data_IF_735009609566
#
_entry.id   IF_735009609566
#
_cell.length_a   1.000
_cell.length_b   1.000
_cell.length_c   1.000
_cell.angle_alpha   90.00
_cell.angle_beta   90.00
_cell.angle_gamma   90.00
#
_symmetry.space_group_name_H-M   'P 1'
#
loop_
_entity.id
_entity.type
_entity.pdbx_description
1 polymer ?
#
# COMPACT_ATOMS: atom_id res chain seq x y z
N UNK A 1 7.56 13.60 4.13
CA UNK A 1 6.72 12.30 3.46
C UNK A 1 7.35 12.10 2.16
N UNK A 2 7.73 10.58 2.47
CA UNK A 2 8.62 9.53 1.91
C UNK A 2 9.17 9.56 0.14
N UNK A 3 8.47 10.68 -0.65
CA UNK A 3 8.13 10.70 -2.13
C UNK A 3 7.95 9.84 -2.85
N UNK A 4 7.34 8.99 -1.82
CA UNK A 4 6.65 7.48 -2.43
C UNK A 4 5.07 8.12 -2.92
N UNK A 5 4.22 7.26 -4.02
CA UNK A 5 3.57 7.51 -4.27
C UNK A 5 2.47 5.97 -4.91
N UNK A 6 1.49 5.88 -4.02
CA UNK A 6 0.58 5.02 -4.86
C UNK A 6 -0.94 5.17 -5.09
N UNK A 7 -1.54 4.21 -6.00
CA UNK A 7 -2.49 4.47 -7.05
C UNK A 7 -3.91 4.06 -5.94
N UNK A 8 -4.36 5.32 -5.99
CA UNK A 8 -5.64 4.80 -5.11
C UNK A 8 -6.58 4.15 -6.35
N UNK A 9 -7.28 2.41 -6.05
CA UNK A 9 -8.22 2.09 -7.22
C UNK A 9 -9.21 2.91 -7.29
N UNK A 10 -10.31 3.10 -6.39
CA UNK A 10 -11.18 4.55 -6.70
C UNK A 10 -10.71 6.06 -6.80
N UNK A 11 -11.32 6.31 -7.98
CA UNK A 11 -10.93 7.69 -7.77
C UNK A 11 -11.88 8.25 -6.84
N UNK A 12 -11.48 9.22 -5.80
CA UNK A 12 -12.35 9.40 -4.62
C UNK A 12 -12.55 10.93 -5.09
N UNK A 13 -14.01 11.53 -5.78
CA UNK A 13 -14.31 12.36 -5.90
C UNK A 13 -14.86 13.07 -4.55
N UNK A 14 -14.60 14.42 -4.58
CA UNK A 14 -14.80 15.34 -3.76
C UNK A 14 -16.64 15.54 -4.49
N UNK A 15 -17.61 14.97 -3.05
CA UNK A 15 -18.90 14.93 -3.82
C UNK A 15 -19.60 15.16 -2.22
N UNK A 16 -18.88 14.88 -0.99
CA UNK A 16 -19.72 15.24 0.11
C UNK A 16 -19.16 16.10 1.17
N UNK A 17 -19.61 16.29 2.53
CA UNK A 17 -18.84 16.86 3.04
C UNK A 17 -17.35 16.93 3.26
N UNK A 18 -16.21 17.22 3.59
CA UNK A 18 -14.73 17.17 3.66
C UNK A 18 -14.67 16.13 4.47
N UNK A 19 -15.01 16.09 5.54
CA UNK A 19 -14.66 14.92 6.34
C UNK A 19 -15.21 13.40 6.15
N UNK A 20 -16.27 13.71 5.44
CA UNK A 20 -16.50 12.10 5.29
C UNK A 20 -15.74 11.86 3.81
N UNK A 21 -15.24 12.92 2.93
CA UNK A 21 -14.20 13.04 2.36
C UNK A 21 -12.75 12.57 2.67
N UNK A 22 -12.08 12.75 3.61
CA UNK A 22 -10.99 12.28 4.48
C UNK A 22 -11.04 11.19 5.01
N UNK A 23 -12.40 10.88 5.62
CA UNK A 23 -12.12 8.96 5.96
C UNK A 23 -12.25 8.59 5.06
N UNK A 24 -12.87 8.81 3.74
CA UNK A 24 -13.11 7.83 2.87
C UNK A 24 -11.22 7.53 1.86
N UNK A 25 -10.87 8.35 2.07
CA UNK A 25 -9.16 8.88 1.93
C UNK A 25 -8.78 7.69 2.60
N UNK A 26 -9.07 8.05 3.56
CA UNK A 26 -8.08 7.16 4.79
C UNK A 26 -8.35 5.51 4.48
N UNK A 27 -9.25 5.24 4.76
CA UNK A 27 -10.41 3.87 4.18
C UNK A 27 -9.35 3.45 3.10
N UNK A 28 -9.60 4.10 1.58
CA UNK A 28 -8.81 3.38 0.76
C UNK A 28 -7.14 3.42 0.59
N UNK A 29 -6.70 4.50 1.37
CA UNK A 29 -5.33 4.10 1.70
C UNK A 29 -4.74 3.13 2.32
N UNK A 30 -5.88 2.66 3.31
CA UNK A 30 -5.52 0.90 4.13
C UNK A 30 -5.59 0.19 3.31
N UNK A 31 -7.21 0.14 2.39
CA UNK A 31 -7.13 -1.29 1.87
C UNK A 31 -6.45 -1.49 0.23
N UNK A 32 -5.85 -0.11 0.19
CA UNK A 32 -4.49 -0.43 -0.74
C UNK A 32 -3.19 -1.26 0.06
N UNK A 33 -3.11 -0.05 1.17
CA UNK A 33 -1.54 -1.35 1.93
C UNK A 33 -1.77 -1.90 2.13
N UNK A 34 -2.51 -2.94 2.38
CA UNK A 34 -3.25 -4.42 3.05
C UNK A 34 -3.25 -5.30 1.44
N UNK A 35 -3.54 -4.91 0.62
CA UNK A 35 -3.12 -5.57 -0.86
C UNK A 35 -2.01 -5.58 -1.07
N UNK A 36 -1.10 -4.69 -0.79
CA UNK A 36 0.23 -4.57 -0.99
C UNK A 36 0.70 -5.36 -0.19
N UNK A 37 0.91 -5.88 1.24
CA UNK A 37 0.95 -6.34 1.84
C UNK A 37 0.91 -7.78 1.83
N UNK A 38 -0.48 -8.10 1.16
CA UNK A 38 -0.50 -9.37 0.88
C UNK A 38 -0.12 -9.53 -0.28
N UNK A 39 0.38 -8.95 -1.34
CA UNK A 39 0.82 -9.54 -1.91
C UNK A 39 2.64 -10.04 -2.11
N UNK A 40 3.11 -8.59 -0.92
CA UNK A 40 4.77 -8.96 -0.45
C UNK A 40 4.66 -10.10 0.04
N UNK A 41 4.01 -11.10 0.99
CA UNK A 41 3.88 -12.14 1.71
C UNK A 41 4.16 -13.09 0.75
N UNK A 42 2.77 -12.98 -0.35
CA UNK A 42 2.77 -14.66 -1.35
C UNK A 42 3.88 -14.39 -2.07
N UNK A 43 4.54 -13.09 -2.75
CA UNK A 43 5.95 -12.89 -3.52
C UNK A 43 6.83 -13.10 -2.87
N UNK A 44 7.21 -13.34 -1.55
CA UNK A 44 8.39 -13.22 -0.69
C UNK A 44 9.25 -14.83 -1.08
N UNK A 45 8.08 -15.96 -1.27
CA UNK A 45 8.55 -17.07 -1.57
C UNK A 45 8.95 -17.28 -3.11
N UNK A 46 8.04 -16.38 -4.18
CA UNK A 46 8.41 -16.78 -5.29
C UNK A 46 9.91 -16.11 -6.19
N UNK A 47 10.06 -14.99 -5.02
CA UNK A 47 11.08 -14.46 -5.72
C UNK A 47 12.66 -14.28 -5.11
N UNK A 48 13.32 -13.94 -5.54
CA UNK A 48 15.12 -13.38 -4.74
C UNK A 48 14.58 -12.07 -4.14
N UNK A 49 15.35 -12.17 -3.07
CA UNK A 49 15.04 -11.00 -2.30
C UNK A 49 15.17 -9.73 -2.53
N UNK A 50 16.78 -9.61 -3.58
CA UNK A 50 16.79 -8.41 -4.34
C UNK A 50 16.16 -7.74 -5.16
N UNK A 51 15.43 -8.62 -6.02
CA UNK A 51 13.85 -8.01 -7.25
C UNK A 51 12.63 -8.08 -5.84
N UNK A 52 12.69 -8.59 -5.27
CA UNK A 52 11.62 -8.31 -4.08
C UNK A 52 11.49 -7.02 -3.45
N UNK A 53 12.20 -6.79 -2.93
CA UNK A 53 12.61 -5.27 -2.49
C UNK A 53 12.44 -4.04 -3.25
N UNK A 54 12.65 -4.43 -4.84
CA UNK A 54 12.71 -3.10 -5.68
C UNK A 54 11.31 -2.85 -6.51
N UNK A 55 10.52 -4.57 -6.26
CA UNK A 55 9.15 -4.86 -6.57
C UNK A 55 7.71 -4.01 -5.92
N UNK A 56 8.68 -3.86 -4.69
CA UNK A 56 7.32 -3.38 -3.45
C UNK A 56 7.70 -2.28 -3.09
N UNK A 57 6.65 -1.72 -2.49
CA UNK A 57 6.57 -0.33 -1.73
C UNK A 57 7.68 -0.23 -0.70
N UNK A 58 8.22 0.79 0.23
CA UNK A 58 9.31 0.94 1.32
C UNK A 58 8.34 0.03 2.37
N UNK A 59 7.33 1.05 2.24
CA UNK A 59 6.61 0.52 3.90
C UNK A 59 6.24 -1.19 3.71
N UNK A 60 6.19 -1.57 2.58
CA UNK A 60 5.99 -3.15 2.83
C UNK A 60 6.63 -4.06 2.88
N UNK A 61 7.96 -3.64 2.26
CA UNK A 61 9.44 -3.94 2.55
C UNK A 61 9.59 -4.12 3.91
N UNK A 62 9.37 -2.82 4.78
CA UNK A 62 9.94 -2.74 5.89
C UNK A 62 8.64 -3.55 6.77
N UNK A 63 7.80 -3.71 6.73
CA UNK A 63 6.65 -4.55 7.53
C UNK A 63 7.08 -5.92 7.31
N UNK A 64 7.42 -6.78 6.09
CA UNK A 64 6.97 -7.92 5.80
C UNK A 64 8.68 -8.59 5.95
N UNK A 65 9.74 -7.67 5.95
CA UNK A 65 11.09 -7.82 6.55
C UNK A 65 11.09 -7.71 8.03
N UNK A 66 10.30 -7.46 8.67
CA UNK A 66 10.27 -7.10 10.01
C UNK A 66 9.78 -8.23 10.35
N UNK A 67 8.52 -8.74 9.98
CA UNK A 67 7.25 -9.39 9.92
C UNK A 67 7.89 -11.18 10.15
N UNK A 68 9.08 -11.43 8.67
CA UNK A 68 9.12 -12.88 8.78
C UNK A 68 10.48 -13.03 9.63
#
# INVERSE_FOLDING_TARGET
AEGEGLVLPKKIRVRSAVEQWLVNVEKSMFDVLKKFLSQGIEDWNCQMFSQWVLSHPGQVVLTVTFAI
#
